data_IF_763864262476
#
_entry.id   IF_763864262476
#
_cell.length_a   1.000
_cell.length_b   1.000
_cell.length_c   1.000
_cell.angle_alpha   90.00
_cell.angle_beta   90.00
_cell.angle_gamma   90.00
#
_symmetry.space_group_name_H-M   'P 1'
#
loop_
_entity.id
_entity.type
_entity.pdbx_description
1 polymer ?
#
# COMPACT_ATOMS: atom_id res chain seq x y z
N UNK A 1 -3.40 -2.44 -0.41
CA UNK A 1 -3.27 -1.09 -0.29
C UNK A 1 -4.14 -0.14 -0.79
N UNK A 2 -4.73 0.90 0.33
CA UNK A 2 -5.88 1.51 -0.66
C UNK A 2 -5.82 2.33 -0.65
N UNK A 3 -5.57 3.57 -2.08
CA UNK A 3 -5.40 4.74 -2.38
C UNK A 3 -6.33 6.09 -1.58
N UNK A 4 -7.06 5.84 -1.24
CA UNK A 4 -8.22 6.59 -0.67
C UNK A 4 -9.41 5.86 0.34
N UNK A 5 -9.43 6.78 0.99
CA UNK A 5 -10.67 6.90 1.80
C UNK A 5 -11.65 6.06 1.89
N UNK A 6 -12.45 6.28 0.70
CA UNK A 6 -13.43 5.21 0.45
C UNK A 6 -13.43 3.66 0.27
N UNK A 7 -12.34 3.66 -0.31
CA UNK A 7 -11.93 2.19 -0.63
C UNK A 7 -11.47 1.86 0.52
N UNK A 8 -11.09 2.06 1.69
CA UNK A 8 -10.38 1.39 2.74
C UNK A 8 -11.93 1.60 3.80
N UNK A 9 -12.73 2.38 3.93
CA UNK A 9 -14.21 2.39 4.90
C UNK A 9 -14.86 0.97 4.02
N UNK A 10 -14.54 0.89 2.71
CA UNK A 10 -16.13 0.43 2.36
C UNK A 10 -15.14 -1.40 2.32
N UNK A 11 -13.71 -1.72 2.47
CA UNK A 11 -12.90 -3.27 2.61
C UNK A 11 -13.46 -2.86 4.12
N UNK A 12 -12.87 -2.43 5.10
CA UNK A 12 -13.32 -2.48 6.27
C UNK A 12 -14.55 -3.12 6.80
N UNK A 13 -15.92 -2.45 6.25
CA UNK A 13 -17.04 -2.80 6.50
C UNK A 13 -17.71 -4.36 6.25
N UNK A 14 -16.59 -4.67 4.73
CA UNK A 14 -16.35 -5.74 4.27
C UNK A 14 -16.30 -7.10 5.18
N UNK A 15 -15.10 -6.84 5.97
CA UNK A 15 -14.11 -7.47 6.97
C UNK A 15 -14.28 -9.06 6.54
N UNK A 16 -13.13 -9.04 5.31
CA UNK A 16 -12.57 -10.37 5.10
C UNK A 16 -11.40 -10.87 5.73
N UNK A 17 -12.18 -12.22 5.96
CA UNK A 17 -10.52 -12.81 6.91
C UNK A 17 -9.15 -13.09 6.16
N UNK A 18 -8.32 -12.65 7.29
CA UNK A 18 -6.99 -12.72 6.62
C UNK A 18 -6.78 -11.29 5.81
N UNK A 19 -7.35 -10.32 5.76
CA UNK A 19 -7.37 -8.99 5.32
C UNK A 19 -6.74 -7.87 6.57
N UNK A 20 -5.82 -7.38 6.13
CA UNK A 20 -4.61 -6.40 6.58
C UNK A 20 -5.05 -4.99 5.50
N UNK A 21 -5.69 -4.49 6.11
CA UNK A 21 -5.67 -2.89 5.27
C UNK A 21 -4.75 -2.50 5.51
N UNK A 22 -4.18 -1.21 5.06
CA UNK A 22 -2.62 -0.34 4.43
C UNK A 22 -3.87 1.21 4.15
N UNK A 23 -3.85 1.97 4.41
CA UNK A 23 -3.95 3.20 4.35
C UNK A 23 -2.92 4.34 3.55
N UNK A 24 -3.30 5.23 2.62
CA UNK A 24 -2.13 6.49 2.41
C UNK A 24 -1.20 6.82 3.23
N UNK A 25 -2.23 7.26 4.56
CA UNK A 25 -1.87 8.17 5.55
C UNK A 25 -0.98 6.82 6.22
N UNK A 26 -1.20 5.93 6.50
CA UNK A 26 0.43 4.95 6.83
C UNK A 26 1.64 4.86 6.05
N UNK A 27 1.32 5.21 5.00
CA UNK A 27 2.51 4.92 4.21
C UNK A 27 3.39 6.30 3.68
N UNK A 28 2.29 7.11 3.66
CA UNK A 28 3.16 8.47 3.20
C UNK A 28 4.09 8.96 4.40
N UNK A 29 5.32 9.35 4.03
CA UNK A 29 6.16 10.30 4.67
C UNK A 29 6.78 10.88 3.98
N UNK A 30 7.52 12.11 4.43
CA UNK A 30 7.89 13.47 3.98
C UNK A 30 8.92 13.10 2.47
N UNK A 31 9.36 11.84 2.69
CA UNK A 31 10.13 11.80 1.16
C UNK A 31 8.67 11.32 0.12
N UNK A 32 7.83 10.44 0.40
CA UNK A 32 6.93 10.23 -0.63
C UNK A 32 5.90 11.43 -1.02
N UNK A 33 5.78 12.06 0.00
CA UNK A 33 5.18 13.57 -0.03
C UNK A 33 5.50 14.34 -0.95
N UNK A 34 6.95 14.24 -1.02
CA UNK A 34 7.99 14.81 -2.11
C UNK A 34 7.60 14.62 -3.51
N UNK A 35 8.23 13.48 -3.45
CA UNK A 35 7.85 12.83 -4.64
C UNK A 35 6.29 13.20 -5.08
N UNK A 36 5.20 13.23 -4.60
CA UNK A 36 4.03 13.45 -5.13
C UNK A 36 4.17 14.53 -5.63
N UNK A 37 4.61 16.04 -5.15
CA UNK A 37 4.80 17.13 -5.25
C UNK A 37 5.11 16.91 -6.77
N UNK A 38 6.27 16.47 -7.07
CA UNK A 38 7.25 16.84 -8.25
C UNK A 38 6.77 15.84 -9.64
N UNK A 39 6.18 14.49 -9.02
CA UNK A 39 6.17 14.02 -10.18
C UNK A 39 4.68 12.67 -10.04
N UNK A 40 3.24 13.74 -10.14
CA UNK A 40 2.16 13.87 -9.68
C UNK A 40 1.91 12.21 -10.21
N UNK A 41 1.90 12.29 -11.99
CA UNK A 41 1.72 11.24 -12.86
C UNK A 41 2.33 9.62 -12.44
N UNK A 42 3.60 9.95 -11.89
CA UNK A 42 4.54 8.73 -11.43
C UNK A 42 4.61 8.35 -10.41
N UNK A 43 3.13 8.98 -9.52
CA UNK A 43 3.45 8.32 -8.24
C UNK A 43 3.13 7.11 -7.74
N UNK A 44 1.90 6.76 -8.41
CA UNK A 44 1.38 5.60 -8.51
C UNK A 44 2.52 4.35 -8.70
N UNK A 45 3.30 4.29 -9.17
CA UNK A 45 4.56 3.20 -9.25
C UNK A 45 5.49 3.41 -8.34
N UNK A 46 5.73 4.56 -7.60
CA UNK A 46 6.85 5.22 -6.83
C UNK A 46 6.04 4.45 -5.85
N UNK A 47 4.80 3.74 -5.31
CA UNK A 47 4.82 3.24 -3.85
C UNK A 47 4.69 1.96 -4.17
N UNK A 48 5.07 0.86 -5.11
CA UNK A 48 5.44 0.02 -4.39
C UNK A 48 6.53 -0.59 -3.41
N UNK A 49 7.84 -0.12 -4.11
CA UNK A 49 8.91 -0.52 -2.73
C UNK A 49 8.96 0.03 -1.74
N UNK A 50 7.71 1.32 -1.06
CA UNK A 50 7.70 1.41 -0.04
C UNK A 50 6.66 0.82 0.60
N UNK A 51 5.76 0.14 -0.27
CA UNK A 51 4.87 -0.49 0.72
C UNK A 51 5.23 -1.93 0.81
N UNK A 52 6.37 -2.78 0.24
CA UNK A 52 6.64 -3.86 0.29
C UNK A 52 7.73 -3.49 1.45
N UNK A 53 8.55 -2.54 2.02
CA UNK A 53 9.35 -2.05 3.07
C UNK A 53 8.18 -1.93 4.27
N UNK A 54 6.93 -1.10 3.76
CA UNK A 54 6.25 -0.88 5.16
C UNK A 54 5.71 -2.57 5.73
N UNK A 55 5.08 -2.95 4.69
CA UNK A 55 5.03 -4.73 5.01
C UNK A 55 6.23 -5.35 5.71
N UNK A 56 7.28 -5.37 5.12
CA UNK A 56 8.30 -6.18 5.61
C UNK A 56 8.81 -5.57 7.01
N UNK A 57 8.89 -4.25 7.58
CA UNK A 57 9.10 -3.62 8.58
C UNK A 57 7.97 -3.80 10.35
N UNK A 58 7.07 -4.32 9.49
CA UNK A 58 5.88 -4.16 10.48
C UNK A 58 6.09 -5.89 10.68
N UNK A 59 6.18 -6.81 10.15
CA UNK A 59 6.47 -7.97 10.12
C UNK A 59 7.51 -8.18 9.92
N UNK A 60 8.58 -9.02 10.60
CA UNK A 60 10.11 -9.43 11.06
C UNK A 60 10.11 -10.25 10.65
N UNK A 61 8.75 -11.39 11.12
CA UNK A 61 8.64 -12.85 10.87
C UNK A 61 8.83 -13.17 9.27
N UNK A 62 8.17 -12.35 8.38
CA UNK A 62 8.57 -12.92 6.90
C UNK A 62 9.46 -13.34 6.29
N UNK A 63 9.36 -14.53 5.60
CA UNK A 63 10.50 -15.42 5.20
C UNK A 63 10.43 -14.70 3.90
N UNK A 64 9.55 -14.56 2.98
CA UNK A 64 9.08 -14.41 1.95
C UNK A 64 7.72 -13.57 1.11
N UNK A 65 8.09 -12.51 1.02
CA UNK A 65 6.79 -12.07 0.54
C UNK A 65 6.27 -11.92 -1.45
N UNK A 66 5.55 -12.34 -1.52
CA UNK A 66 4.93 -11.86 -2.97
C UNK A 66 3.58 -10.91 -2.79
N UNK A 67 4.67 -9.76 -3.85
CA UNK A 67 3.78 -8.62 -4.43
C UNK A 67 2.84 -8.75 -5.67
N UNK A 68 1.54 -8.57 -5.34
CA UNK A 68 0.93 -9.06 -6.74
C UNK A 68 -0.22 -7.56 -7.06
N UNK A 69 0.08 -6.88 -8.43
CA UNK A 69 -0.56 -5.76 -8.80
C UNK A 69 -2.25 -5.96 -8.97
N UNK A 70 -3.01 -5.43 -9.04
CA UNK A 70 -4.62 -5.19 -8.67
C UNK A 70 -5.08 -5.81 -10.25
N UNK A 71 -4.47 -5.34 -11.16
CA UNK A 71 -4.31 -5.95 -12.60
C UNK A 71 -3.94 -7.29 -12.67
N UNK A 72 -3.57 -8.15 -11.78
CA UNK A 72 -2.78 -9.80 -12.23
C UNK A 72 -3.90 -10.75 -12.16
N UNK A 73 -4.38 -11.27 -12.82
CA UNK A 73 -5.00 -12.20 -12.69
C UNK A 73 -4.01 -14.18 -12.63
N UNK A 74 -4.54 -14.76 -11.71
CA UNK A 74 -4.06 -16.38 -11.39
C UNK A 74 -4.40 -17.11 -12.58
#
# INVERSE_FOLDING_TARGET
>A
MCLDDESYDLLEKINLDNMFLVSMAELEDSELLAVKNEASRFYLGTLKPPFIKYVLDKNPEIDTLVYLDADVYL
#
